data_IF_025379420751
#
_entry.id   IF_025379420751
#
_cell.length_a   1.000
_cell.length_b   1.000
_cell.length_c   1.000
_cell.angle_alpha   90.00
_cell.angle_beta   90.00
_cell.angle_gamma   90.00
#
_symmetry.space_group_name_H-M   'P 1'
#
loop_
_entity.id
_entity.type
_entity.pdbx_description
1 polymer ?
#
# COMPACT_ATOMS: atom_id res chain seq x y z
N UNK A 1 -12.47 28.37 70.62
CA UNK A 1 -12.97 29.44 70.22
C UNK A 1 -12.41 29.02 68.71
N UNK A 2 -13.53 28.90 67.49
CA UNK A 2 -12.96 28.45 66.38
C UNK A 2 -12.97 29.50 65.54
N UNK A 3 -11.70 29.49 64.83
CA UNK A 3 -11.66 30.58 63.61
C UNK A 3 -11.42 29.47 62.60
N UNK A 4 -12.61 29.71 61.81
CA UNK A 4 -13.21 28.75 60.84
C UNK A 4 -12.60 28.59 59.29
N UNK A 5 -11.49 29.52 58.89
CA UNK A 5 -11.28 30.23 57.62
C UNK A 5 -9.90 29.71 57.04
N UNK A 6 -9.53 28.60 57.30
CA UNK A 6 -7.95 28.19 56.76
C UNK A 6 -7.68 27.05 56.58
N UNK A 7 -9.03 25.84 56.60
CA UNK A 7 -9.27 24.60 55.96
C UNK A 7 -9.16 24.29 54.32
N UNK A 8 -9.23 25.35 53.74
CA UNK A 8 -9.98 25.47 52.42
C UNK A 8 -8.63 25.17 51.43
N UNK A 9 -7.42 25.68 52.03
CA UNK A 9 -6.08 25.23 50.73
C UNK A 9 -5.52 24.28 50.77
N UNK A 10 -6.00 22.99 51.52
CA UNK A 10 -5.29 21.66 51.01
C UNK A 10 -6.36 20.96 50.38
N UNK A 11 -7.24 21.37 49.76
CA UNK A 11 -7.68 20.24 49.04
C UNK A 11 -7.73 20.42 47.50
N UNK A 12 -6.96 21.14 46.82
CA UNK A 12 -7.19 21.66 45.40
C UNK A 12 -6.06 21.36 44.84
N UNK A 13 -5.24 20.79 45.12
CA UNK A 13 -3.87 20.10 44.17
C UNK A 13 -3.59 18.79 43.66
N UNK A 14 -5.08 18.00 43.67
CA UNK A 14 -5.11 16.76 43.33
C UNK A 14 -6.24 16.54 42.38
N UNK A 15 -6.04 16.55 41.16
CA UNK A 15 -6.55 16.07 39.90
C UNK A 15 -7.47 16.81 38.62
N UNK A 16 -6.38 17.49 37.73
CA UNK A 16 -6.69 17.92 37.06
C UNK A 16 -4.89 18.60 35.95
N UNK A 17 -4.33 17.35 35.51
CA UNK A 17 -4.91 17.00 34.39
C UNK A 17 -4.22 15.65 34.12
N UNK A 18 -5.54 15.04 33.79
CA UNK A 18 -5.50 13.71 33.35
C UNK A 18 -5.60 14.13 31.71
N UNK A 19 -4.65 14.39 30.98
CA UNK A 19 -4.87 14.00 30.00
C UNK A 19 -5.47 12.99 28.97
N UNK A 20 -6.61 13.21 28.61
CA UNK A 20 -7.27 12.51 28.13
C UNK A 20 -6.34 11.51 27.06
N UNK A 21 -5.76 10.49 27.64
CA UNK A 21 -4.94 9.33 25.81
C UNK A 21 -6.18 9.49 24.89
N UNK A 22 -5.71 9.97 24.13
CA UNK A 22 -6.65 10.09 22.84
C UNK A 22 -7.62 8.55 22.62
N UNK A 23 -9.10 8.49 22.93
CA UNK A 23 -9.58 7.49 23.61
C UNK A 23 -9.51 6.31 22.52
N UNK A 24 -9.09 5.18 22.77
CA UNK A 24 -8.56 3.94 21.99
C UNK A 24 -9.49 3.21 21.21
N UNK A 25 -9.41 3.55 20.24
CA UNK A 25 -11.01 3.00 19.32
C UNK A 25 -10.22 1.69 19.23
N UNK A 26 -11.11 1.07 19.57
CA UNK A 26 -10.76 -0.70 19.25
C UNK A 26 -11.21 -1.23 17.90
N UNK A 27 -10.00 -1.95 17.24
CA UNK A 27 -9.71 -2.52 15.95
C UNK A 27 -11.59 -3.39 15.73
N UNK A 28 -11.56 -4.09 16.13
CA UNK A 28 -13.15 -4.55 16.63
C UNK A 28 -13.56 -4.35 18.20
N UNK A 29 -14.67 -3.60 18.32
CA UNK A 29 -15.40 -4.09 19.53
C UNK A 29 -15.71 -5.34 20.15
N UNK A 30 -15.35 -5.00 21.14
CA UNK A 30 -15.55 -6.66 22.23
C UNK A 30 -14.12 -7.26 21.64
N UNK A 31 -13.19 -7.48 21.46
CA UNK A 31 -11.84 -7.80 20.72
C UNK A 31 -10.98 -7.05 21.50
N UNK A 32 -9.55 -7.52 22.10
CA UNK A 32 -8.64 -7.08 22.10
C UNK A 32 -7.53 -6.68 20.78
N UNK A 33 -7.00 -5.42 20.98
CA UNK A 33 -6.23 -5.27 19.28
C UNK A 33 -5.34 -6.23 19.16
N UNK A 34 -4.85 -7.15 19.59
CA UNK A 34 -3.82 -7.63 18.98
C UNK A 34 -4.69 -9.25 18.46
N UNK A 35 -5.39 -9.95 18.87
CA UNK A 35 -6.80 -10.75 18.67
C UNK A 35 -7.31 -9.99 17.05
N UNK A 36 -7.62 -9.04 17.26
CA UNK A 36 -7.94 -8.38 16.26
C UNK A 36 -7.43 -8.54 15.14
N UNK A 37 -6.12 -8.17 15.29
CA UNK A 37 -4.45 -7.82 14.14
C UNK A 37 -4.50 -9.64 14.03
N UNK A 38 -4.71 -10.23 14.65
CA UNK A 38 -4.20 -11.79 14.04
C UNK A 38 -5.10 -12.10 13.09
N UNK A 39 -6.61 -12.13 13.43
CA UNK A 39 -7.81 -12.55 12.73
C UNK A 39 -7.94 -11.51 11.45
N UNK A 40 -7.91 -10.35 11.50
CA UNK A 40 -7.31 -9.83 10.24
C UNK A 40 -6.25 -10.10 9.18
N UNK A 41 -5.28 -10.48 10.13
CA UNK A 41 -3.63 -10.52 9.03
C UNK A 41 -4.13 -11.94 8.59
N UNK A 42 -4.65 -13.12 8.77
CA UNK A 42 -5.38 -14.30 7.99
C UNK A 42 -6.16 -14.19 6.80
N UNK A 43 -6.87 -13.10 6.73
CA UNK A 43 -7.39 -12.44 5.72
C UNK A 43 -6.27 -13.13 4.73
N UNK A 44 -6.61 -13.47 3.22
CA UNK A 44 -6.01 -13.64 1.87
C UNK A 44 -5.91 -11.99 1.28
N UNK A 45 -5.01 -11.56 0.60
CA UNK A 45 -4.70 -10.44 0.27
C UNK A 45 -5.58 -10.06 -1.19
N UNK A 46 -5.99 -10.72 -1.57
CA UNK A 46 -7.31 -10.42 -2.98
C UNK A 46 -8.65 -9.62 -2.02
N UNK A 47 -8.69 -9.89 -0.56
CA UNK A 47 -9.71 -8.74 -0.08
C UNK A 47 -9.09 -8.05 0.67
N UNK A 48 -7.82 -7.37 1.03
CA UNK A 48 -7.64 -6.10 1.81
C UNK A 48 -7.77 -5.05 1.01
N UNK A 49 -8.50 -5.06 -0.51
CA UNK A 49 -9.04 -3.76 -0.56
C UNK A 49 -10.26 -3.83 -0.25
N UNK A 50 -11.01 -4.35 0.20
CA UNK A 50 -12.45 -4.61 0.94
C UNK A 50 -12.18 -4.43 1.99
N UNK A 51 -11.73 -4.85 3.27
CA UNK A 51 -10.89 -4.89 4.40
C UNK A 51 -10.55 -2.84 4.49
N UNK A 52 -9.93 -1.93 3.55
CA UNK A 52 -9.56 -0.95 3.67
C UNK A 52 -10.21 0.05 3.50
N UNK A 53 -11.84 -0.78 3.15
CA UNK A 53 -13.13 0.53 2.89
C UNK A 53 -13.89 -0.12 4.37
N UNK A 54 -13.71 -0.78 4.94
CA UNK A 54 -14.62 -1.31 6.50
C UNK A 54 -14.05 0.51 7.02
N UNK A 55 -13.18 0.48 7.62
CA UNK A 55 -13.15 2.03 8.91
C UNK A 55 -11.73 2.40 8.14
N UNK A 56 -11.33 3.73 8.98
CA UNK A 56 -10.49 4.40 8.75
C UNK A 56 -8.85 3.59 9.95
N UNK A 57 -9.23 3.21 10.49
CA UNK A 57 -8.57 2.49 11.93
C UNK A 57 -8.02 0.77 10.43
N UNK A 58 -8.83 0.45 10.20
CA UNK A 58 -8.60 -0.53 9.36
C UNK A 58 -7.79 -0.46 8.22
N UNK A 59 -8.05 1.04 7.77
CA UNK A 59 -7.00 1.29 6.74
C UNK A 59 -5.61 1.39 6.68
N UNK A 60 -5.43 2.35 8.05
CA UNK A 60 -3.92 2.06 8.55
C UNK A 60 -4.04 1.05 9.04
N UNK A 61 -4.36 0.04 9.62
CA UNK A 61 -3.53 -0.93 10.05
C UNK A 61 -2.87 -1.90 9.38
N UNK A 62 -3.55 -1.56 7.94
CA UNK A 62 -3.42 -2.64 6.49
C UNK A 62 -1.92 -1.72 5.95
N UNK A 63 -1.58 -0.24 6.44
CA UNK A 63 -0.45 -0.04 6.19
C UNK A 63 0.06 0.83 6.95
N UNK A 64 0.12 -0.37 8.17
CA UNK A 64 1.47 -0.26 9.37
C UNK A 64 2.35 -1.29 8.96
N UNK A 65 3.37 -0.96 9.52
CA UNK A 65 4.57 -2.01 9.54
C UNK A 65 3.75 -3.44 10.28
N UNK A 66 3.10 -3.23 11.67
CA UNK A 66 2.86 -4.40 12.12
C UNK A 66 2.27 -4.98 11.93
N UNK A 67 1.33 -5.01 10.55
CA UNK A 67 0.33 -5.57 9.81
C UNK A 67 1.77 -6.38 9.19
N UNK A 68 2.77 -6.11 8.77
CA UNK A 68 3.19 -6.82 7.79
C UNK A 68 4.52 -8.03 8.55
N UNK A 69 4.87 -7.36 9.54
CA UNK A 69 5.86 -8.09 10.47
C UNK A 69 4.57 -9.20 10.98
N UNK A 70 3.29 -8.73 11.45
CA UNK A 70 2.31 -10.03 11.72
C UNK A 70 2.26 -10.55 11.02
N UNK A 71 2.11 -10.56 9.39
CA UNK A 71 1.44 -11.60 8.88
C UNK A 71 3.20 -12.43 8.35
N UNK A 72 4.15 -11.50 7.93
CA UNK A 72 5.77 -12.21 7.82
C UNK A 72 5.68 -13.14 9.15
N UNK A 73 5.48 -13.03 10.27
CA UNK A 73 6.19 -13.87 11.69
C UNK A 73 5.30 -14.93 11.78
N UNK A 74 4.09 -14.75 11.12
CA UNK A 74 2.89 -16.00 10.97
C UNK A 74 2.67 -17.01 9.53
N UNK A 75 3.86 -17.07 8.76
CA UNK A 75 3.92 -17.54 7.19
C UNK A 75 2.75 -16.89 6.44
N UNK A 76 2.14 -15.92 6.74
CA UNK A 76 1.10 -15.22 6.01
C UNK A 76 1.25 -14.59 4.76
N UNK A 77 2.71 -14.22 4.14
CA UNK A 77 2.82 -13.84 3.27
C UNK A 77 3.17 -14.64 1.77
N UNK A 78 1.62 -13.87 0.70
CA UNK A 78 1.35 -14.17 -0.36
C UNK A 78 2.71 -13.28 -1.11
N UNK A 79 2.71 -14.18 -2.43
CA UNK A 79 3.69 -13.76 -3.13
C UNK A 79 3.29 -13.49 -4.44
N UNK A 80 2.40 -12.11 -4.60
CA UNK A 80 1.83 -11.65 -5.75
C UNK A 80 3.06 -11.34 -7.03
N UNK A 81 2.76 -12.05 -8.00
CA UNK A 81 3.52 -11.38 -9.23
C UNK A 81 3.00 -10.37 -9.94
N UNK A 82 4.15 -9.54 -10.46
CA UNK A 82 3.09 -8.43 -11.19
C UNK A 82 4.01 -8.30 -13.00
N UNK A 83 3.15 -8.61 -13.55
CA UNK A 83 3.68 -8.35 -15.24
C UNK A 83 3.57 -7.67 -15.93
N UNK A 84 4.08 -7.13 -16.46
CA UNK A 84 4.50 -5.94 -17.61
C UNK A 84 4.55 -6.09 -18.80
N UNK A 85 3.35 -6.29 -19.52
CA UNK A 85 3.69 -6.25 -21.21
C UNK A 85 3.38 -5.25 -21.39
N UNK A 86 4.24 -5.36 -23.09
CA UNK A 86 4.29 -3.48 -23.89
C UNK A 86 3.57 -4.16 -24.98
N UNK A 87 3.06 -4.74 -26.21
CA UNK A 87 3.07 -5.36 -27.04
C UNK A 87 2.15 -4.50 -27.71
N UNK A 88 0.91 -4.36 -27.15
CA UNK A 88 -0.17 -3.16 -27.43
C UNK A 88 -0.63 -2.55 -26.90
N UNK A 89 0.75 -1.54 -25.60
CA UNK A 89 0.28 -0.52 -25.33
C UNK A 89 0.52 -1.54 -23.19
N UNK A 90 0.61 -0.72 -22.63
CA UNK A 90 1.49 -0.93 -21.52
C UNK A 90 0.26 -2.01 -20.59
N UNK A 91 0.07 -3.13 -19.91
CA UNK A 91 -0.91 -3.59 -19.36
C UNK A 91 0.05 -4.30 -18.24
N UNK A 92 -0.81 -3.60 -17.05
CA UNK A 92 0.05 -5.03 -16.08
C UNK A 92 -0.95 -5.79 -15.16
N UNK A 93 -0.81 -7.13 -15.22
CA UNK A 93 -1.12 -7.94 -14.88
C UNK A 93 -0.54 -8.39 -13.55
N UNK A 94 -1.66 -8.79 -12.60
CA UNK A 94 -1.59 -9.39 -11.40
C UNK A 94 -2.04 -11.13 -11.33
N UNK A 95 -1.01 -11.71 -10.39
CA UNK A 95 -0.98 -12.54 -10.79
C UNK A 95 -0.91 -13.45 -9.13
N UNK A 96 -1.66 -13.85 -8.44
CA UNK A 96 -1.39 -14.32 -7.37
C UNK A 96 -1.52 -15.82 -6.58
N UNK A 97 -1.16 -17.14 -6.06
CA UNK A 97 -0.93 -18.26 -5.70
C UNK A 97 -2.27 -18.71 -5.62
N UNK A 98 -2.53 -19.53 -6.35
CA UNK A 98 -3.55 -20.72 -6.51
C UNK A 98 -3.59 -21.59 -5.50
N UNK A 99 -3.53 -21.96 -4.14
CA UNK A 99 -2.97 -22.92 -3.23
C UNK A 99 -3.47 -24.54 -3.84
N UNK A 100 -4.62 -24.12 -4.04
CA UNK A 100 -5.19 -25.75 -4.46
C UNK A 100 -4.81 -26.42 -5.70
N UNK A 101 -4.03 -25.55 -6.89
CA UNK A 101 -3.82 -25.54 -8.43
C UNK A 101 -2.37 -26.03 -8.56
N UNK A 102 -1.26 -25.30 -7.08
CA UNK A 102 0.20 -25.08 -7.36
C UNK A 102 0.19 -24.00 -8.69
N UNK A 103 -0.71 -23.18 -9.00
CA UNK A 103 -0.23 -22.33 -10.36
C UNK A 103 -0.73 -20.79 -9.78
N UNK A 104 -0.59 -20.14 -10.29
CA UNK A 104 -0.58 -18.38 -10.41
C UNK A 104 -2.21 -18.56 -11.72
N UNK A 105 -2.71 -17.44 -10.86
CA UNK A 105 -4.19 -17.21 -11.68
C UNK A 105 -4.25 -15.60 -11.75
N UNK A 106 -4.68 -14.88 -12.70
CA UNK A 106 -4.82 -13.69 -13.29
C UNK A 106 -6.02 -13.31 -12.23
N UNK A 107 -5.62 -12.48 -11.26
CA UNK A 107 -6.78 -11.92 -10.29
C UNK A 107 -7.34 -10.76 -11.01
N UNK A 108 -6.65 -9.50 -11.62
CA UNK A 108 -7.21 -8.49 -12.44
C UNK A 108 -6.11 -8.31 -13.16
N UNK A 109 -6.66 -7.14 -14.40
CA UNK A 109 -5.38 -6.46 -14.96
C UNK A 109 -5.91 -5.10 -14.67
N UNK A 110 -4.80 -4.25 -14.03
CA UNK A 110 -4.32 -3.01 -13.91
C UNK A 110 -4.00 -1.93 -15.41
N UNK A 111 -4.88 -0.84 -15.41
CA UNK A 111 -4.33 -0.59 -16.79
C UNK A 111 -3.82 0.96 -16.32
N UNK A 112 -2.34 1.02 -16.60
CA UNK A 112 -1.52 1.93 -16.02
C UNK A 112 -2.03 3.39 -16.80
N UNK A 113 -1.95 4.45 -15.93
CA UNK A 113 -1.89 6.06 -16.29
C UNK A 113 -1.54 6.19 -17.79
N UNK A 114 -0.61 5.75 -18.43
CA UNK A 114 0.14 5.81 -19.49
C UNK A 114 0.33 4.41 -20.25
N UNK A 115 -1.05 4.08 -20.54
CA UNK A 115 -1.32 2.51 -21.23
C UNK A 115 -0.67 2.83 -22.32
N UNK A 116 -1.00 3.97 -23.31
CA UNK A 116 -0.97 4.64 -24.45
C UNK A 116 0.47 4.86 -25.08
N UNK A 117 1.51 5.04 -24.03
CA UNK A 117 3.20 5.23 -24.46
C UNK A 117 4.03 4.11 -24.77
N UNK A 118 4.71 4.65 -25.45
CA UNK A 118 5.88 3.34 -25.93
C UNK A 118 7.42 3.76 -25.49
N UNK A 119 8.04 3.19 -24.96
CA UNK A 119 9.48 3.33 -24.36
C UNK A 119 10.02 3.65 -22.92
N UNK A 120 8.34 3.42 -22.55
CA UNK A 120 8.83 3.63 -20.84
C UNK A 120 9.45 2.85 -20.36
N UNK A 121 10.42 3.00 -19.38
CA UNK A 121 11.12 2.40 -18.35
C UNK A 121 10.60 1.89 -17.26
N UNK A 122 10.65 0.75 -16.97
CA UNK A 122 10.04 0.13 -15.34
C UNK A 122 10.79 -0.34 -14.39
N UNK A 123 10.21 0.21 -13.73
CA UNK A 123 11.74 -0.17 -12.57
C UNK A 123 10.43 -0.84 -10.96
N UNK A 124 11.28 -1.60 -10.53
CA UNK A 124 10.62 -2.41 -8.95
C UNK A 124 11.44 -1.68 -7.72
N UNK A 125 10.79 -0.93 -6.98
CA UNK A 125 11.70 -0.25 -5.58
C UNK A 125 10.90 -0.57 -4.63
N UNK A 126 10.93 -1.72 -3.53
CA UNK A 126 10.89 -1.66 -2.29
C UNK A 126 9.11 -2.60 -2.99
N UNK A 127 7.92 -2.13 -2.35
CA UNK A 127 6.90 -2.74 -2.80
C UNK A 127 5.89 -1.72 -3.53
N UNK A 128 6.86 -1.35 -4.36
CA UNK A 128 6.35 -0.01 -5.47
C UNK A 128 6.73 -0.33 -6.60
N UNK A 129 6.18 -0.38 -7.94
CA UNK A 129 6.46 -0.28 -9.10
C UNK A 129 6.39 0.99 -9.87
N UNK A 130 7.52 1.54 -10.49
CA UNK A 130 7.81 2.88 -11.10
C UNK A 130 7.20 2.38 -12.66
N UNK A 131 6.76 3.84 -13.77
CA UNK A 131 6.73 3.61 -14.80
C UNK A 131 7.51 5.40 -15.03
N UNK A 132 8.51 5.16 -15.60
CA UNK A 132 9.18 6.62 -16.33
C UNK A 132 9.19 6.89 -17.51
N UNK A 133 8.94 8.44 -17.74
CA UNK A 133 9.13 8.47 -19.09
C UNK A 133 7.93 7.76 -20.58
N UNK A 134 8.44 8.00 -21.50
CA UNK A 134 7.62 7.52 -22.75
C UNK A 134 7.62 8.15 -23.33
N UNK A 135 7.01 7.49 -24.90
CA UNK A 135 6.68 8.99 -25.46
C UNK A 135 5.07 8.27 -26.30
N UNK A 136 4.61 9.09 -27.11
CA UNK A 136 3.10 8.87 -28.03
C UNK A 136 3.65 8.88 -29.23
N UNK A 137 4.61 9.89 -29.66
CA UNK A 137 5.35 10.03 -30.78
C UNK A 137 6.77 10.84 -30.76
N UNK A 138 7.64 10.11 -31.89
CA UNK A 138 8.95 10.58 -31.60
C UNK A 138 9.25 11.91 -31.40
N UNK A 139 8.80 13.12 -31.23
CA UNK A 139 8.97 14.37 -30.80
C UNK A 139 7.88 14.72 -29.27
N UNK A 140 7.14 13.33 -28.91
CA UNK A 140 6.03 13.64 -27.68
C UNK A 140 7.11 13.00 -26.16
N UNK A 141 7.97 12.81 -26.11
CA UNK A 141 8.73 12.32 -24.70
C UNK A 141 8.52 12.99 -23.94
N UNK A 142 7.82 12.45 -22.82
CA UNK A 142 7.67 12.91 -21.48
C UNK A 142 8.51 12.58 -20.14
N UNK A 143 8.65 13.73 -19.08
CA UNK A 143 9.16 13.41 -17.87
C UNK A 143 8.36 12.76 -17.03
N UNK A 144 6.88 12.62 -17.06
CA UNK A 144 6.30 11.72 -16.32
C UNK A 144 6.71 10.63 -15.55
N UNK A 145 6.28 10.54 -14.35
CA UNK A 145 6.46 9.08 -13.58
C UNK A 145 5.38 9.14 -13.03
N UNK A 146 4.98 7.90 -13.05
CA UNK A 146 4.01 6.80 -12.06
C UNK A 146 3.88 5.76 -11.64
N UNK A 147 3.86 5.61 -9.93
CA UNK A 147 4.05 4.72 -9.25
C UNK A 147 2.53 4.07 -9.11
N UNK A 148 2.94 2.46 -8.81
CA UNK A 148 1.66 1.37 -8.60
C UNK A 148 2.58 1.34 -7.28
N UNK A 149 1.37 1.29 -5.94
CA UNK A 149 1.48 0.92 -4.67
C UNK A 149 0.84 -0.50 -4.48
N UNK A 150 1.37 -1.37 -4.21
CA UNK A 150 0.48 -2.90 -4.48
C UNK A 150 -0.04 -2.98 -2.85
N UNK A 151 0.40 -2.31 -2.42
CA UNK A 151 -0.33 -2.59 -0.67
C UNK A 151 -1.63 -1.74 -1.21
N UNK A 152 -1.41 -0.28 -1.65
CA UNK A 152 -3.13 -0.05 -1.51
C UNK A 152 -3.77 0.09 -3.45
N UNK A 153 -2.73 -0.61 -3.70
CA UNK A 153 -3.77 -1.46 -5.25
C UNK A 153 -4.50 -0.08 -6.23
N UNK A 154 -2.88 0.85 -5.92
CA UNK A 154 -3.56 1.70 -6.68
C UNK A 154 -1.80 2.57 -7.79
N UNK A 155 -1.91 2.98 -8.84
CA UNK A 155 -1.35 4.50 -9.45
C UNK A 155 -1.25 5.78 -8.60
N UNK A 156 -0.30 6.41 -8.41
CA UNK A 156 -0.26 7.76 -8.32
C UNK A 156 0.90 7.80 -9.15
N UNK A 157 0.81 9.55 -9.28
CA UNK A 157 1.94 10.60 -9.76
C UNK A 157 2.88 10.39 -9.22
N UNK A 158 4.06 10.92 -9.14
CA UNK A 158 5.18 11.07 -8.64
C UNK A 158 6.16 12.10 -9.01
N UNK A 159 7.20 12.52 -8.17
CA UNK A 159 7.82 13.41 -9.04
C UNK A 159 8.73 12.98 -10.48
N UNK A 160 8.15 14.35 -11.36
CA UNK A 160 9.06 13.83 -12.71
C UNK A 160 10.56 13.71 -12.57
N UNK A 161 10.67 12.84 -13.65
CA UNK A 161 12.34 12.97 -14.31
C UNK A 161 12.80 14.69 -14.43
N UNK A 162 14.14 14.78 -13.86
CA UNK A 162 14.52 16.04 -14.71
C UNK A 162 15.09 16.55 -15.88
N UNK A 163 14.97 15.08 -16.60
CA UNK A 163 15.06 15.14 -18.54
C UNK A 163 13.80 14.01 -18.76
N UNK A 164 12.84 14.89 -19.59
CA UNK A 164 12.02 13.65 -20.31
C UNK A 164 12.56 12.82 -21.33
N UNK A 165 12.37 11.58 -21.51
CA UNK A 165 13.33 10.00 -21.48
C UNK A 165 12.10 9.45 -22.74
N UNK A 166 12.53 9.56 -24.07
CA UNK A 166 11.75 8.27 -24.89
C UNK A 166 13.03 7.69 -25.14
N UNK A 167 12.62 6.03 -24.61
CA UNK A 167 13.66 5.07 -24.90
C UNK A 167 12.52 4.10 -26.99
N UNK A 168 12.06 5.10 -27.26
CA UNK A 168 11.44 4.85 -28.49
C UNK A 168 12.08 4.82 -29.46
N UNK A 169 12.95 5.11 -29.52
CA UNK A 169 14.35 3.89 -30.86
C UNK A 169 14.76 2.77 -30.22
N UNK A 170 14.60 2.13 -29.20
CA UNK A 170 15.27 0.80 -28.24
C UNK A 170 14.21 0.31 -28.10
N UNK A 171 12.77 0.06 -28.39
CA UNK A 171 11.65 -0.89 -28.58
C UNK A 171 11.43 -2.24 -29.18
N UNK A 172 13.19 -2.95 -28.75
CA UNK A 172 12.53 -4.28 -29.31
C UNK A 172 12.93 -5.06 -28.21
N UNK A 173 12.43 -6.27 -27.66
CA UNK A 173 12.63 -7.55 -27.29
C UNK A 173 12.54 -7.21 -25.20
N UNK A 174 11.40 -6.86 -24.67
CA UNK A 174 11.36 -7.35 -23.15
C UNK A 174 10.40 -7.35 -22.57
N UNK A 175 9.82 -8.54 -22.29
CA UNK A 175 8.26 -8.54 -21.29
C UNK A 175 9.03 -8.30 -19.63
N UNK A 176 9.36 -7.07 -18.89
CA UNK A 176 9.35 -7.33 -17.57
C UNK A 176 8.34 -7.96 -16.60
N UNK A 177 8.85 -9.23 -16.16
CA UNK A 177 8.38 -10.19 -15.37
C UNK A 177 8.86 -9.28 -13.49
N UNK A 178 7.94 -8.29 -12.70
CA UNK A 178 8.70 -7.59 -11.86
C UNK A 178 8.10 -8.90 -10.36
N UNK A 179 8.80 -9.15 -9.78
CA UNK A 179 8.26 -10.09 -8.26
C UNK A 179 8.31 -8.76 -7.32
N UNK A 180 7.29 -8.11 -6.90
CA UNK A 180 7.32 -7.45 -5.56
C UNK A 180 7.44 -8.32 -3.91
N UNK A 181 8.55 -8.33 -3.55
CA UNK A 181 8.29 -8.57 -2.11
C UNK A 181 7.16 -9.05 -1.76
N UNK A 182 7.10 -10.10 -1.19
CA UNK A 182 5.51 -10.27 -0.11
C UNK A 182 5.63 -9.24 0.94
N UNK A 183 3.86 -9.03 1.25
CA UNK A 183 3.63 -8.04 1.80
C UNK A 183 3.36 -8.91 3.60
#
# INVERSE_FOLDING_TARGET
MINHHEIVQFGKLYNRDMESAPAHTPLIHGLPDEVALICLARVPRRYHNILRRVSRRWRALLCSEEWHLCRKRNNLDEPWIYVICREAGIKCYVLAPDPPSRCFRIMHVIEPPCSGRKGVTIEALDKKLFLLGGCSSVYDATDEVYCYDASSNRWSSAAPMPTASSLCSAAFLSGAILCLHPL
#
